data_IF_101542018456
#
_entry.id   IF_101542018456
#
_cell.length_a   1.000
_cell.length_b   1.000
_cell.length_c   1.000
_cell.angle_alpha   90.00
_cell.angle_beta   90.00
_cell.angle_gamma   90.00
#
_symmetry.space_group_name_H-M   'P 1'
#
loop_
_entity.id
_entity.type
_entity.pdbx_description
1 polymer ?
#
# COMPACT_ATOMS: atom_id res chain seq x y z
N UNK A 1 8.25 28.20 -23.50
CA UNK A 1 8.86 27.67 -22.07
C UNK A 1 8.11 28.74 -21.56
N UNK A 2 6.79 28.32 -20.46
CA UNK A 2 6.04 28.89 -19.27
C UNK A 2 7.03 28.85 -18.36
N UNK A 3 7.60 29.93 -17.81
CA UNK A 3 7.56 30.17 -16.57
C UNK A 3 7.14 29.88 -15.61
N UNK A 4 6.84 28.69 -14.80
CA UNK A 4 6.21 28.71 -13.66
C UNK A 4 6.75 29.22 -12.41
N UNK A 5 6.15 30.36 -12.31
CA UNK A 5 6.43 31.21 -10.99
C UNK A 5 6.30 30.10 -9.78
N UNK A 6 7.05 30.24 -8.62
CA UNK A 6 7.40 29.56 -7.38
C UNK A 6 5.78 29.56 -6.94
N UNK A 7 5.22 28.68 -6.59
CA UNK A 7 4.37 29.13 -5.92
C UNK A 7 4.17 28.45 -4.27
N UNK A 8 4.01 29.23 -3.27
CA UNK A 8 4.12 28.99 -1.49
C UNK A 8 2.99 27.90 -1.49
N UNK A 9 3.20 26.86 -1.32
CA UNK A 9 2.86 24.93 -0.43
C UNK A 9 2.41 25.50 0.86
N UNK A 10 2.80 26.32 1.49
CA UNK A 10 2.91 25.83 3.48
C UNK A 10 1.45 26.10 3.66
N UNK A 11 0.17 26.60 3.06
CA UNK A 11 -1.04 25.77 3.44
C UNK A 11 -1.41 24.84 2.61
N UNK A 12 -0.93 24.23 1.83
CA UNK A 12 -1.23 22.99 1.18
C UNK A 12 -0.13 21.50 1.90
N UNK A 13 0.59 21.80 2.68
CA UNK A 13 1.38 20.78 3.80
C UNK A 13 1.02 20.37 4.78
N UNK A 14 0.41 19.29 5.38
CA UNK A 14 -0.18 18.74 6.49
C UNK A 14 0.56 19.37 7.70
N UNK A 15 1.85 19.66 7.82
CA UNK A 15 3.11 19.97 9.15
C UNK A 15 4.34 20.43 8.58
N UNK A 16 4.70 20.82 9.46
CA UNK A 16 6.06 21.60 9.49
C UNK A 16 7.25 20.42 9.62
N UNK A 17 8.12 20.41 8.29
CA UNK A 17 9.26 19.52 8.46
C UNK A 17 10.58 20.44 8.63
N UNK A 18 12.07 19.37 9.28
CA UNK A 18 13.19 20.08 9.30
C UNK A 18 13.50 20.25 7.97
N UNK A 19 14.14 21.54 8.00
CA UNK A 19 15.20 22.49 7.26
C UNK A 19 15.86 21.55 5.91
N UNK A 20 16.17 20.34 6.80
CA UNK A 20 17.07 18.91 6.12
C UNK A 20 16.00 18.66 5.16
N UNK A 21 14.99 18.47 5.28
CA UNK A 21 13.86 17.92 4.22
C UNK A 21 13.00 18.31 3.32
N UNK A 22 12.54 18.01 2.38
CA UNK A 22 11.94 18.32 1.25
C UNK A 22 10.55 18.05 0.82
N UNK A 23 9.06 18.91 0.91
CA UNK A 23 8.23 18.56 0.45
C UNK A 23 8.25 18.35 -1.20
N UNK A 24 7.92 16.67 -1.65
CA UNK A 24 7.60 16.66 -2.91
C UNK A 24 6.57 15.89 -2.84
N UNK A 25 6.04 16.15 -4.29
CA UNK A 25 4.66 15.26 -4.73
C UNK A 25 5.12 13.99 -5.55
N UNK A 26 4.37 12.88 -5.10
CA UNK A 26 4.33 11.55 -4.99
C UNK A 26 4.80 11.41 -6.22
N UNK A 27 3.93 11.77 -7.54
CA UNK A 27 4.31 11.61 -9.00
C UNK A 27 5.51 12.09 -9.20
N UNK A 28 6.38 12.72 -8.63
CA UNK A 28 8.14 13.36 -8.91
C UNK A 28 8.75 12.36 -8.44
N UNK A 29 8.72 11.20 -7.33
CA UNK A 29 9.43 10.51 -6.12
C UNK A 29 9.56 8.58 -7.32
N UNK A 30 8.38 8.58 -8.18
CA UNK A 30 7.98 7.51 -8.74
C UNK A 30 9.22 6.55 -9.83
N UNK A 31 9.20 6.05 -10.01
CA UNK A 31 9.50 5.28 -11.70
C UNK A 31 9.07 4.92 -12.15
N UNK A 32 7.62 5.23 -12.17
CA UNK A 32 6.58 4.62 -13.59
C UNK A 32 5.06 5.85 -13.18
N UNK A 33 4.36 6.01 -14.46
CA UNK A 33 3.15 6.99 -14.05
C UNK A 33 2.45 5.89 -13.21
N UNK A 34 1.76 6.40 -12.01
CA UNK A 34 0.92 6.64 -10.95
C UNK A 34 -0.27 6.36 -11.44
N UNK A 35 -0.91 5.05 -12.20
CA UNK A 35 -2.22 4.85 -12.96
C UNK A 35 -2.56 3.46 -12.35
N UNK A 36 -3.75 2.75 -12.67
CA UNK A 36 -4.72 1.83 -12.41
C UNK A 36 -3.92 0.69 -13.08
N UNK A 37 -4.19 -0.43 -13.00
CA UNK A 37 -3.77 -1.95 -14.20
C UNK A 37 -4.86 -1.74 -15.17
N UNK A 38 -5.14 -2.69 -15.64
CA UNK A 38 -5.90 -3.10 -16.76
C UNK A 38 -7.18 -3.93 -16.60
N UNK A 39 -8.06 -3.89 -17.21
CA UNK A 39 -9.40 -4.68 -17.31
C UNK A 39 -8.52 -6.17 -17.44
N UNK A 40 -8.68 -7.28 -16.49
CA UNK A 40 -8.84 -8.54 -17.50
C UNK A 40 -9.29 -9.22 -17.96
N UNK A 41 -9.00 -9.86 -18.33
CA UNK A 41 -9.46 -11.53 -19.02
C UNK A 41 -9.40 -12.45 -18.78
N UNK A 42 -9.83 -13.05 -18.11
CA UNK A 42 -9.42 -14.23 -17.18
C UNK A 42 -9.90 -15.59 -17.83
N UNK A 43 -8.81 -16.54 -17.24
CA UNK A 43 -8.59 -17.88 -17.68
C UNK A 43 -8.42 -18.37 -16.29
N UNK A 44 -8.81 -20.01 -16.67
CA UNK A 44 -8.97 -20.93 -15.71
C UNK A 44 -7.28 -21.18 -15.19
N UNK A 45 -6.38 -21.06 -15.53
CA UNK A 45 -4.84 -21.70 -15.52
C UNK A 45 -4.27 -20.65 -16.40
N UNK A 46 -2.59 -20.40 -16.29
CA UNK A 46 -1.73 -19.61 -16.97
C UNK A 46 -0.49 -19.05 -15.74
N UNK A 47 0.80 -19.14 -16.66
CA UNK A 47 1.62 -18.63 -15.93
C UNK A 47 2.04 -17.14 -15.46
N UNK A 48 0.65 -16.72 -15.64
CA UNK A 48 0.34 -14.55 -15.61
C UNK A 48 -1.07 -14.39 -14.34
N UNK A 49 -0.82 -14.39 -13.57
CA UNK A 49 -1.66 -13.91 -12.24
C UNK A 49 -2.14 -12.30 -12.40
N UNK A 50 -2.91 -12.39 -12.28
CA UNK A 50 -3.83 -11.14 -11.96
C UNK A 50 -3.89 -10.52 -10.60
N UNK A 51 -3.34 -9.63 -9.83
CA UNK A 51 -3.44 -8.91 -8.87
C UNK A 51 -4.80 -8.34 -8.54
N UNK A 52 -5.90 -8.44 -7.91
CA UNK A 52 -7.26 -8.01 -8.08
C UNK A 52 -7.17 -7.30 -6.27
N UNK A 53 -7.73 -6.68 -5.90
CA UNK A 53 -7.99 -5.62 -4.84
C UNK A 53 -8.17 -6.82 -3.12
N UNK A 54 -8.93 -8.00 -3.52
CA UNK A 54 -9.11 -8.59 -2.89
C UNK A 54 -7.29 -9.39 -2.13
N UNK A 55 -6.76 -9.28 -3.57
CA UNK A 55 -5.37 -9.80 -2.64
C UNK A 55 -4.62 -8.77 -1.81
N UNK A 56 -5.11 -7.69 -1.90
CA UNK A 56 -4.19 -6.80 -0.64
C UNK A 56 -5.78 -6.98 0.74
N UNK A 57 -5.65 -7.78 1.54
CA UNK A 57 -6.10 -8.48 2.38
C UNK A 57 -6.30 -7.29 3.56
N UNK A 58 -7.57 -7.80 4.46
CA UNK A 58 -7.68 -6.42 5.93
C UNK A 58 -6.98 -6.78 6.46
N UNK A 59 -6.39 -7.51 7.29
CA UNK A 59 -5.61 -8.75 8.17
C UNK A 59 -3.80 -8.24 7.72
N UNK A 60 -3.35 -7.25 6.92
CA UNK A 60 -2.82 -6.72 6.39
C UNK A 60 -1.62 -7.97 5.77
N UNK A 61 -0.99 -7.08 4.56
CA UNK A 61 -0.16 -8.42 3.62
C UNK A 61 -1.17 -8.75 2.46
N UNK A 62 -0.22 -9.17 1.33
CA UNK A 62 -0.56 -9.55 0.12
C UNK A 62 -0.87 -11.27 0.39
N UNK A 63 -1.76 -11.82 -0.32
CA UNK A 63 -2.60 -13.00 -0.34
C UNK A 63 -2.38 -13.32 -1.77
N UNK A 64 -1.76 -13.68 -2.64
CA UNK A 64 -1.74 -14.22 -3.91
C UNK A 64 -2.73 -15.44 -4.32
N UNK A 65 -3.08 -16.18 -3.38
CA UNK A 65 -3.78 -17.51 -3.45
C UNK A 65 -5.14 -17.06 -3.71
N UNK A 66 -5.74 -15.78 -3.70
CA UNK A 66 -6.44 -14.79 -4.39
C UNK A 66 -7.05 -14.34 -5.63
N UNK A 67 -5.41 -14.59 -6.04
CA UNK A 67 -5.54 -14.16 -7.60
C UNK A 67 -5.90 -15.53 -8.81
N UNK A 68 -6.79 -14.44 -10.14
CA UNK A 68 -6.67 -15.03 -10.79
C UNK A 68 -5.83 -15.34 -12.33
N UNK A 69 -5.86 -15.76 -13.15
CA UNK A 69 -5.20 -16.27 -14.10
C UNK A 69 -5.57 -15.31 -15.24
N UNK A 70 -4.88 -14.63 -16.06
CA UNK A 70 -4.70 -13.53 -16.99
C UNK A 70 -4.93 -14.83 -18.39
N UNK A 71 -5.88 -14.70 -19.16
CA UNK A 71 -5.69 -14.92 -20.98
C UNK A 71 -4.38 -15.02 -21.43
N UNK A 72 -3.84 -15.72 -21.48
CA UNK A 72 -2.23 -15.66 -22.08
C UNK A 72 -2.26 -14.57 -23.58
N UNK A 73 -3.46 -14.93 -24.32
CA UNK A 73 -3.65 -13.88 -25.24
C UNK A 73 -3.83 -12.84 -25.43
N UNK A 74 -4.18 -12.25 -24.25
CA UNK A 74 -4.23 -10.22 -23.65
C UNK A 74 -2.59 -9.83 -23.34
N UNK A 75 -1.74 -11.05 -23.05
CA UNK A 75 -0.68 -10.32 -22.36
C UNK A 75 0.13 -9.64 -23.00
N UNK A 76 0.06 -9.99 -24.05
CA UNK A 76 0.89 -8.60 -25.22
C UNK A 76 0.64 -7.31 -25.10
N UNK A 77 -0.58 -6.62 -24.38
CA UNK A 77 -1.04 -5.59 -24.20
C UNK A 77 -0.47 -4.97 -22.67
N UNK A 78 0.28 -5.59 -22.05
CA UNK A 78 0.78 -5.22 -20.98
C UNK A 78 2.17 -5.09 -20.92
N UNK A 79 2.99 -3.99 -20.59
CA UNK A 79 4.38 -3.62 -21.47
C UNK A 79 4.98 -4.17 -20.18
N UNK A 80 6.45 -4.57 -20.24
CA UNK A 80 6.97 -5.00 -18.79
C UNK A 80 6.86 -4.16 -17.41
N UNK A 81 6.60 -3.05 -17.74
CA UNK A 81 7.02 -1.93 -16.91
C UNK A 81 5.45 -1.80 -15.79
N UNK A 82 4.69 -2.60 -16.41
CA UNK A 82 3.51 -2.84 -15.31
C UNK A 82 3.28 -4.22 -15.06
N UNK A 83 4.28 -5.10 -15.15
CA UNK A 83 4.23 -6.01 -14.55
C UNK A 83 5.05 -5.65 -13.00
N UNK A 84 4.26 -6.42 -11.94
CA UNK A 84 4.39 -6.31 -10.59
C UNK A 84 5.89 -6.75 -10.37
N UNK A 85 6.61 -5.97 -9.32
CA UNK A 85 8.05 -5.85 -9.18
C UNK A 85 7.83 -5.73 -6.81
N UNK A 86 8.88 -6.58 -7.26
CA UNK A 86 9.27 -6.68 -5.63
C UNK A 86 9.18 -5.25 -4.91
N UNK A 87 9.04 -4.94 -3.92
CA UNK A 87 8.80 -3.48 -3.07
C UNK A 87 7.62 -3.06 -4.20
N UNK A 88 6.67 -3.01 -5.07
CA UNK A 88 5.78 -2.33 -5.25
C UNK A 88 4.88 -2.00 -4.60
N UNK A 89 4.27 -1.12 -4.20
CA UNK A 89 3.19 -0.47 -2.97
C UNK A 89 1.90 -0.65 -4.29
N UNK A 90 0.62 -1.03 -3.41
CA UNK A 90 -0.43 -1.12 -4.12
C UNK A 90 -1.61 -0.29 -2.97
N UNK A 91 -2.52 0.31 -3.85
CA UNK A 91 -3.45 1.15 -3.52
C UNK A 91 -4.75 0.35 -3.93
N UNK A 92 -5.91 -0.25 -3.16
CA UNK A 92 -7.24 -0.20 -3.57
C UNK A 92 -8.06 1.22 -4.25
N UNK A 93 -8.02 0.93 -5.71
CA UNK A 93 -8.64 2.17 -6.00
C UNK A 93 -10.21 2.21 -6.40
N UNK A 94 -11.05 1.22 -5.63
CA UNK A 94 -12.10 0.41 -5.67
C UNK A 94 -12.67 -0.27 -5.04
N UNK A 95 -14.04 -0.88 -4.46
CA UNK A 95 -14.26 -1.71 -3.57
C UNK A 95 -15.01 -0.97 -2.04
N UNK A 96 -16.21 -1.75 -1.68
CA UNK A 96 -16.82 -1.25 -0.08
C UNK A 96 -15.82 -1.98 0.66
N UNK A 97 -15.43 -1.18 1.10
CA UNK A 97 -14.34 -1.59 2.28
C UNK A 97 -13.22 -2.01 2.22
N UNK A 98 -12.63 -1.80 0.78
CA UNK A 98 -11.61 -1.86 0.91
C UNK A 98 -10.81 -0.90 -0.12
N UNK A 99 -11.61 0.28 -0.52
CA UNK A 99 -11.08 1.16 -1.06
C UNK A 99 -9.60 2.05 -0.08
N UNK A 100 -8.82 2.89 -0.69
CA UNK A 100 -7.94 2.98 0.09
C UNK A 100 -6.71 2.61 0.84
N UNK A 101 -7.14 1.14 0.67
CA UNK A 101 -6.15 -0.06 1.37
C UNK A 101 -4.75 -0.11 0.94
N UNK A 102 -3.84 0.61 1.43
CA UNK A 102 -2.62 0.32 1.15
C UNK A 102 -1.61 -1.19 1.25
N UNK A 103 -1.50 -1.75 0.57
CA UNK A 103 -0.37 -2.94 0.77
C UNK A 103 0.63 -2.55 0.05
N UNK A 104 1.73 -3.63 -0.05
CA UNK A 104 3.42 -3.67 -0.39
C UNK A 104 3.29 -5.36 -0.86
N UNK A 105 3.58 -5.36 -2.23
CA UNK A 105 4.21 -6.64 -2.88
C UNK A 105 5.11 -6.97 -2.43
N UNK A 106 5.43 -8.11 -2.03
CA UNK A 106 6.78 -9.10 -2.31
C UNK A 106 7.48 -9.89 -3.27
N UNK A 107 8.38 -10.24 -3.40
CA UNK A 107 8.36 -11.31 -4.23
C UNK A 107 8.16 -12.72 -4.12
N UNK A 108 8.25 -12.67 -2.77
CA UNK A 108 7.88 -13.72 -1.21
C UNK A 108 6.24 -14.12 -1.64
N UNK A 109 5.82 -13.19 -2.20
CA UNK A 109 4.40 -13.56 -2.15
C UNK A 109 4.16 -13.95 -3.36
N UNK A 110 4.83 -13.68 -4.25
CA UNK A 110 4.54 -15.27 -5.54
C UNK A 110 3.97 -16.34 -5.26
N UNK A 111 3.58 -16.86 -6.12
CA UNK A 111 2.89 -18.49 -6.11
C UNK A 111 3.77 -19.08 -7.57
N UNK A 112 4.63 -19.76 -7.06
CA UNK A 112 5.30 -20.46 -8.34
C UNK A 112 6.18 -19.36 -9.31
N UNK A 113 7.00 -18.45 -9.13
CA UNK A 113 7.19 -17.76 -10.16
C UNK A 113 6.66 -17.10 -10.76
N UNK A 114 5.44 -17.00 -10.62
CA UNK A 114 4.44 -16.43 -12.22
C UNK A 114 4.14 -14.47 -11.76
N UNK A 115 4.39 -14.68 -13.51
CA UNK A 115 4.32 -12.85 -13.97
C UNK A 115 2.91 -12.04 -13.02
N UNK A 116 3.25 -11.45 -12.85
CA UNK A 116 1.95 -10.75 -12.03
C UNK A 116 1.48 -9.18 -12.59
N UNK A 117 0.47 -8.77 -13.19
CA UNK A 117 0.16 -7.72 -13.40
C UNK A 117 -1.50 -7.42 -12.59
N UNK A 118 -1.70 -5.69 -12.61
CA UNK A 118 -2.84 -5.46 -11.53
C UNK A 118 -3.95 -4.99 -12.40
N UNK A 119 -5.07 -5.63 -11.76
CA UNK A 119 -6.51 -5.54 -12.34
C UNK A 119 -6.72 -3.68 -12.37
N UNK A 120 -7.44 -3.46 -13.17
CA UNK A 120 -8.40 -1.86 -13.49
C UNK A 120 -8.40 -1.59 -11.66
N UNK A 121 -8.85 -2.18 -10.42
CA UNK A 121 -9.06 -1.47 -9.24
C UNK A 121 -7.94 -1.40 -8.21
N UNK A 122 -6.55 -1.59 -8.78
CA UNK A 122 -5.96 -1.56 -8.16
C UNK A 122 -4.51 -0.05 -8.97
N UNK A 123 -4.10 0.81 -8.17
CA UNK A 123 -3.06 1.54 -8.35
C UNK A 123 -1.95 1.26 -8.14
N UNK A 124 -0.79 1.03 -8.71
CA UNK A 124 0.56 0.75 -8.33
C UNK A 124 1.25 1.52 -8.35
N UNK A 125 2.27 1.86 -7.40
CA UNK A 125 3.46 2.84 -7.08
C UNK A 125 4.79 2.19 -7.01
N UNK A 126 5.54 2.38 -7.91
CA UNK A 126 6.94 2.04 -7.77
C UNK A 126 7.84 3.35 -7.56
N UNK A 127 8.43 2.79 -6.03
CA UNK A 127 9.49 4.04 -5.60
C UNK A 127 10.81 4.08 -6.56
N UNK A 128 11.35 5.70 -6.78
CA UNK A 128 12.57 5.55 -7.35
C UNK A 128 13.47 5.55 -6.17
N UNK A 129 14.43 4.66 -6.98
CA UNK A 129 15.70 4.09 -6.62
C UNK A 129 16.37 5.14 -5.59
N UNK A 130 16.18 6.69 -5.49
CA UNK A 130 16.63 7.21 -4.74
C UNK A 130 15.82 7.04 -3.02
N UNK A 131 14.82 6.54 -2.82
CA UNK A 131 13.88 6.71 -1.46
C UNK A 131 13.51 4.79 -1.59
N UNK A 132 13.74 4.75 -0.07
CA UNK A 132 13.04 3.45 0.53
C UNK A 132 11.85 3.51 -0.21
N UNK A 133 11.60 2.04 -0.84
CA UNK A 133 9.51 1.92 -0.90
C UNK A 133 9.17 1.75 0.75
N UNK A 134 9.65 1.18 1.44
CA UNK A 134 9.28 1.01 3.17
C UNK A 134 8.79 2.39 3.71
N UNK A 135 9.97 3.71 3.27
CA UNK A 135 9.25 5.17 4.22
C UNK A 135 8.07 5.47 3.24
N UNK A 136 8.05 5.31 1.84
CA UNK A 136 7.09 5.45 1.02
C UNK A 136 5.51 4.41 1.44
N UNK A 137 5.98 3.43 1.96
CA UNK A 137 4.85 2.72 2.26
C UNK A 137 4.27 3.58 3.26
N UNK A 138 5.02 3.61 4.70
CA UNK A 138 4.44 3.93 5.49
C UNK A 138 4.08 5.37 5.32
N UNK A 139 4.69 6.24 4.71
CA UNK A 139 4.08 7.95 4.90
C UNK A 139 2.99 7.33 3.81
N UNK A 140 2.43 6.64 3.25
CA UNK A 140 1.60 6.57 2.50
C UNK A 140 0.16 5.74 3.09
N UNK A 141 0.53 4.70 4.48
CA UNK A 141 -0.09 4.66 5.19
C UNK A 141 -0.88 5.66 6.22
N UNK A 142 0.01 6.55 6.36
CA UNK A 142 -0.53 7.70 7.05
C UNK A 142 -1.64 8.18 6.60
N UNK A 143 -1.46 8.65 5.21
CA UNK A 143 -2.39 9.05 3.81
C UNK A 143 -3.99 8.33 3.81
N UNK A 144 -3.30 7.32 3.93
CA UNK A 144 -4.97 6.48 4.18
C UNK A 144 -6.18 6.78 4.55
N UNK A 145 -6.46 7.08 5.48
CA UNK A 145 -7.72 7.78 5.75
C UNK A 145 -8.28 9.31 5.59
N UNK A 146 -7.23 9.84 4.61
CA UNK A 146 -7.49 10.93 3.73
C UNK A 146 -7.75 10.03 2.38
N UNK A 147 -6.92 9.02 1.84
CA UNK A 147 -7.53 8.38 0.70
C UNK A 147 -9.09 8.02 0.74
N UNK A 148 -9.10 7.11 1.90
CA UNK A 148 -10.43 6.52 2.17
C UNK A 148 -11.48 8.27 1.81
N UNK A 149 -11.38 9.23 2.54
CA UNK A 149 -12.48 10.44 2.11
C UNK A 149 -12.42 11.17 0.71
N UNK A 150 -11.57 10.59 0.19
CA UNK A 150 -11.14 11.56 -0.96
C UNK A 150 -11.92 10.84 -2.14
N UNK A 151 -12.32 9.89 -1.76
CA UNK A 151 -13.49 9.18 -3.27
C UNK A 151 -14.04 9.89 -3.79
N UNK A 152 -14.46 9.75 -4.78
CA UNK A 152 -15.59 10.67 -5.54
C UNK A 152 -16.80 9.31 -6.37
N UNK A 153 -17.51 9.74 -6.55
CA UNK A 153 -18.46 8.96 -7.41
C UNK A 153 -20.18 8.68 -6.46
N UNK A 154 -21.00 7.91 -7.05
CA UNK A 154 -22.35 7.76 -6.13
C UNK A 154 -21.87 6.38 -5.23
N UNK A 155 -23.21 6.68 -4.30
CA UNK A 155 -22.84 5.18 -3.50
C UNK A 155 -22.62 3.82 -4.08
N UNK A 156 -22.75 3.55 -4.92
CA UNK A 156 -22.62 2.17 -5.38
C UNK A 156 -20.96 1.98 -6.34
N UNK A 157 -20.61 3.15 -6.70
CA UNK A 157 -19.12 3.33 -7.62
C UNK A 157 -18.28 4.22 -6.91
N UNK A 158 -17.93 3.99 -5.79
CA UNK A 158 -16.68 5.69 -5.13
C UNK A 158 -15.99 4.47 -5.74
N UNK A 159 -14.68 5.37 -6.60
CA UNK A 159 -13.53 5.16 -6.79
C UNK A 159 -12.24 6.68 -6.04
N UNK A 160 -11.41 5.99 -6.06
CA UNK A 160 -9.87 6.87 -5.53
C UNK A 160 -9.57 7.06 -7.24
N UNK A 161 -9.04 8.33 -7.63
CA UNK A 161 -8.46 8.35 -8.80
C UNK A 161 -7.01 9.14 -8.45
N UNK A 162 -6.37 7.86 -9.61
CA UNK A 162 -4.67 7.86 -9.78
C UNK A 162 -4.28 9.50 -9.82
N UNK A 163 -4.76 10.44 -9.73
CA UNK A 163 -4.17 11.80 -9.73
C UNK A 163 -4.68 12.56 -8.48
N UNK A 164 -5.43 12.08 -7.22
CA UNK A 164 -5.14 12.34 -6.25
C UNK A 164 -4.09 11.69 -5.44
N UNK A 165 -3.66 9.80 -5.62
CA UNK A 165 -2.57 9.96 -5.05
C UNK A 165 -1.70 10.56 -5.76
N UNK A 166 -1.19 10.57 -6.69
CA UNK A 166 -0.21 11.49 -7.43
C UNK A 166 -0.23 12.78 -6.81
N UNK A 167 -0.78 13.74 -6.58
CA UNK A 167 -0.93 15.03 -5.76
C UNK A 167 -0.66 15.08 -4.79
N UNK A 168 -0.42 14.01 -3.61
CA UNK A 168 0.06 13.72 -2.43
C UNK A 168 1.16 14.38 -2.54
N UNK A 169 1.76 15.40 -1.12
CA UNK A 169 3.31 15.77 -0.54
C UNK A 169 3.53 14.99 0.36
N UNK A 170 4.71 14.50 -0.63
CA UNK A 170 5.27 13.36 0.49
C UNK A 170 6.61 14.46 1.06
N UNK A 171 6.57 13.81 2.63
CA UNK A 171 8.28 14.62 3.09
C UNK A 171 9.01 13.90 3.05
N UNK A 172 10.17 14.27 2.56
CA UNK A 172 11.40 13.49 1.89
C UNK A 172 13.16 13.86 2.26
N UNK A 173 12.95 13.06 3.26
CA UNK A 173 14.12 12.97 4.21
C UNK A 173 15.54 12.73 3.68
N UNK A 174 16.74 12.88 3.93
CA UNK A 174 17.93 12.73 3.77
C UNK A 174 18.14 11.23 3.46
N UNK A 175 18.80 9.94 2.79
CA UNK A 175 18.32 9.10 2.18
C UNK A 175 18.77 8.09 3.44
N UNK A 176 20.12 8.68 4.30
CA UNK A 176 20.13 7.76 5.86
C UNK A 176 18.83 7.81 7.01
N UNK A 177 18.12 8.92 6.95
CA UNK A 177 17.76 9.34 7.78
C UNK A 177 16.52 8.53 7.53
N UNK A 178 15.98 8.08 6.10
CA UNK A 178 14.67 7.21 5.71
C UNK A 178 14.99 6.08 6.56
N UNK A 179 15.82 5.31 5.95
CA UNK A 179 16.69 4.59 6.83
C UNK A 179 16.37 4.26 8.26
N UNK A 180 17.00 5.31 9.11
CA UNK A 180 16.62 5.08 10.73
C UNK A 180 15.58 5.04 11.09
N UNK A 181 14.71 6.14 10.15
CA UNK A 181 13.22 6.39 10.50
C UNK A 181 12.31 5.04 10.70
N UNK A 182 13.07 4.29 9.58
CA UNK A 182 12.05 3.06 8.82
C UNK A 182 12.34 2.25 10.25
N UNK A 183 13.51 2.09 10.64
CA UNK A 183 14.05 1.42 11.21
C UNK A 183 13.34 1.13 12.72
N UNK A 184 13.55 2.78 13.51
CA UNK A 184 12.48 2.95 15.00
C UNK A 184 10.93 3.01 14.79
N UNK A 185 10.45 3.14 13.49
CA UNK A 185 8.84 2.87 13.07
C UNK A 185 8.65 1.13 13.64
N UNK A 186 9.66 0.48 12.89
CA UNK A 186 9.43 -0.84 12.41
C UNK A 186 9.21 -1.82 14.27
N UNK A 187 10.54 -0.77 14.87
CA UNK A 187 10.80 -1.91 16.43
C UNK A 187 9.72 -0.98 17.30
N UNK A 188 9.10 0.44 16.90
CA UNK A 188 7.92 0.67 17.61
C UNK A 188 6.77 -0.27 17.37
N UNK A 189 6.31 -0.42 16.43
CA UNK A 189 4.94 -1.20 15.36
C UNK A 189 4.95 -3.16 16.27
N UNK A 190 6.27 -3.47 16.27
CA UNK A 190 6.92 -4.54 16.90
C UNK A 190 6.46 -4.70 18.24
N UNK A 191 6.79 -3.66 18.94
CA UNK A 191 6.87 -3.61 20.57
C UNK A 191 5.21 -3.35 20.53
N UNK A 192 4.33 -2.44 20.14
CA UNK A 192 3.24 -2.42 19.82
C UNK A 192 2.33 -3.51 19.72
N UNK A 193 2.89 -4.65 18.62
CA UNK A 193 2.19 -5.81 18.65
C UNK A 193 1.90 -7.12 19.79
N UNK A 194 3.56 -6.64 20.50
CA UNK A 194 4.06 -7.58 21.49
C UNK A 194 2.94 -7.68 22.45
N UNK A 195 2.99 -5.64 23.28
CA UNK A 195 1.63 -5.93 24.00
C UNK A 195 0.31 -5.76 23.85
N UNK A 196 -0.15 -5.60 22.31
CA UNK A 196 -1.62 -6.43 22.37
C UNK A 196 -1.59 -7.73 22.65
N UNK A 197 -0.49 -8.36 21.86
CA UNK A 197 -0.74 -10.55 22.21
C UNK A 197 -0.76 -10.56 23.63
N UNK A 198 0.46 -9.79 24.72
CA UNK A 198 0.23 -9.85 25.87
C UNK A 198 -1.03 -9.39 26.69
N UNK A 199 -1.60 -8.40 26.29
CA UNK A 199 -2.80 -7.82 26.76
C UNK A 199 -3.96 -9.18 26.84
N UNK A 200 -4.41 -9.39 25.70
CA UNK A 200 -5.15 -10.92 25.30
C UNK A 200 -5.06 -11.69 26.15
N UNK A 201 -3.84 -12.32 26.05
CA UNK A 201 -2.79 -13.51 27.23
C UNK A 201 -3.74 -13.20 28.57
N UNK A 202 -3.11 -11.92 28.58
CA UNK A 202 -3.62 -11.53 30.35
C UNK A 202 -5.21 -11.39 30.55
N UNK A 203 -6.31 -11.22 29.59
CA UNK A 203 -7.78 -11.47 30.00
C UNK A 203 -7.81 -13.12 29.59
N UNK A 204 -7.58 -13.62 28.86
CA UNK A 204 -7.50 -14.56 28.47
C UNK A 204 -7.49 -15.42 30.41
N UNK A 205 -6.40 -15.42 30.74
CA UNK A 205 -6.43 -16.11 31.80
C UNK A 205 -6.83 -15.55 32.78
N UNK A 206 -7.32 -14.16 32.59
CA UNK A 206 -8.02 -13.21 34.09
C UNK A 206 -9.51 -14.42 34.08
N UNK A 207 -9.96 -14.31 32.62
CA UNK A 207 -11.17 -15.39 32.80
C UNK A 207 -11.22 -16.84 33.24
N UNK A 208 -10.19 -17.30 33.00
CA UNK A 208 -10.04 -18.84 33.09
C UNK A 208 -9.94 -19.12 34.48
N UNK A 209 -9.00 -18.31 35.14
CA UNK A 209 -8.50 -18.11 36.83
C UNK A 209 -9.63 -18.53 37.60
N UNK A 210 -10.43 -18.10 37.98
CA UNK A 210 -12.09 -18.03 38.97
C UNK A 210 -12.83 -19.50 38.43
N UNK A 211 -12.45 -20.13 37.61
CA UNK A 211 -12.78 -21.80 37.25
C UNK A 211 -11.57 -22.41 37.40
N UNK A 212 -10.86 -21.96 37.42
CA UNK A 212 -9.51 -23.30 37.78
C UNK A 212 -9.13 -23.46 39.41
N UNK A 213 -9.70 -22.11 40.05
CA UNK A 213 -9.80 -22.37 41.60
C UNK A 213 -11.53 -23.00 41.81
N UNK A 214 -12.13 -22.58 41.50
CA UNK A 214 -13.30 -23.83 41.53
C UNK A 214 -13.12 -24.98 41.72
N UNK A 215 -12.29 -25.61 40.37
CA UNK A 215 -11.84 -26.94 40.56
C UNK A 215 -11.05 -27.38 41.23
N UNK A 216 -10.35 -26.93 42.23
CA UNK A 216 -9.36 -27.17 42.71
C UNK A 216 -9.90 -27.29 44.55
N UNK A 217 -11.03 -26.99 44.75
CA UNK A 217 -12.06 -27.04 45.94
C UNK A 217 -12.54 -27.80 46.04
#
# INVERSE_FOLDING_TARGET
MGKNEPVCIADDVPFEIPDSWEWVRLKNLVKKEIKRGKSPKYTVSSTIQVFAQKCNVKAGGIDMTLAKYLDDTVFPKYPEEECMRDSDIVINSTGNGTLGRIGMFHDSDRINENIIVPDSHVTVIRASEFLSADYIFYVLNYYQPYLEKSCSGSTNQTELKPAVISELFIPVPPVNEQTRIITKLIEALNLSKLYGEKEILLQKYNQDFPEQLKKSI
#
